data_IF_120840116216
#
_entry.id   IF_120840116216
#
_cell.length_a   1.000
_cell.length_b   1.000
_cell.length_c   1.000
_cell.angle_alpha   90.00
_cell.angle_beta   90.00
_cell.angle_gamma   90.00
#
_symmetry.space_group_name_H-M   'P 1'
#
loop_
_entity.id
_entity.type
_entity.pdbx_description
1 polymer ?
#
# COMPACT_ATOMS: atom_id res chain seq x y z
N UNK A 1 -19.77 -1.36 2.08
CA UNK A 1 -19.47 -2.30 0.77
C UNK A 1 -19.23 -4.01 0.60
N UNK A 2 -18.73 -4.71 1.58
CA UNK A 2 -18.51 -5.73 1.90
C UNK A 2 -19.88 -6.82 1.62
N UNK A 3 -20.76 -6.39 2.43
CA UNK A 3 -22.16 -6.88 2.70
C UNK A 3 -23.29 -7.05 1.52
N UNK A 4 -22.71 -6.34 0.72
CA UNK A 4 -23.69 -6.27 -1.14
C UNK A 4 -22.95 -7.47 -1.60
N UNK A 5 -21.82 -7.83 -1.89
CA UNK A 5 -21.40 -9.06 -2.21
C UNK A 5 -21.52 -10.37 -2.02
N UNK A 6 -21.79 -10.94 -0.37
CA UNK A 6 -22.08 -11.82 0.25
C UNK A 6 -22.81 -11.45 1.19
N UNK A 7 -24.33 -11.94 1.04
CA UNK A 7 -25.19 -11.55 1.86
C UNK A 7 -25.54 -12.60 2.64
N UNK A 8 -25.40 -13.97 2.31
CA UNK A 8 -25.71 -14.63 3.11
C UNK A 8 -24.59 -15.77 4.10
N UNK A 9 -23.36 -14.87 4.03
CA UNK A 9 -22.15 -15.51 4.32
C UNK A 9 -22.37 -14.51 6.14
N UNK A 10 -22.80 -15.32 7.21
CA UNK A 10 -22.59 -15.33 8.29
C UNK A 10 -21.41 -15.13 9.08
N UNK A 11 -20.46 -14.49 7.71
CA UNK A 11 -19.08 -14.28 8.14
C UNK A 11 -19.51 -12.71 8.59
N UNK A 12 -19.61 -12.67 10.07
CA UNK A 12 -19.14 -11.63 10.39
C UNK A 12 -18.26 -11.59 10.80
N UNK A 13 -17.40 -10.68 9.57
CA UNK A 13 -15.60 -11.09 9.19
C UNK A 13 -14.94 -10.92 10.55
N UNK A 14 -14.35 -12.04 10.98
CA UNK A 14 -14.30 -12.01 12.67
C UNK A 14 -13.19 -10.36 12.55
N UNK A 15 -13.44 -9.52 13.78
CA UNK A 15 -12.58 -8.10 13.22
C UNK A 15 -11.56 -7.82 13.20
N UNK A 16 -10.38 -9.09 13.05
CA UNK A 16 -9.15 -9.18 13.08
C UNK A 16 -9.55 -9.25 11.39
N UNK A 17 -10.20 -9.78 10.56
CA UNK A 17 -10.07 -9.99 9.13
C UNK A 17 -9.84 -8.80 8.84
N UNK A 18 -11.33 -8.19 8.95
CA UNK A 18 -11.86 -6.82 8.11
C UNK A 18 -10.38 -5.38 8.70
N UNK A 19 -10.07 -5.69 10.05
CA UNK A 19 -8.84 -4.65 10.62
C UNK A 19 -7.53 -4.53 9.46
N UNK A 20 -7.47 -6.52 9.02
CA UNK A 20 -6.42 -6.72 8.23
C UNK A 20 -6.74 -5.73 7.05
N UNK A 21 -7.35 -6.39 6.44
CA UNK A 21 -7.47 -6.05 5.29
C UNK A 21 -7.98 -4.13 4.81
N UNK A 22 -7.93 -3.50 6.37
CA UNK A 22 -7.96 -2.01 6.22
C UNK A 22 -6.59 -1.74 6.59
N UNK A 23 -5.98 -2.15 7.17
CA UNK A 23 -4.52 -2.21 7.33
C UNK A 23 -3.86 -2.01 6.03
N UNK A 24 -3.83 -3.48 5.26
CA UNK A 24 -3.46 -3.54 3.94
C UNK A 24 -3.84 -2.60 2.76
N UNK A 25 -4.85 -1.81 3.05
CA UNK A 25 -5.71 -0.93 2.13
C UNK A 25 -4.74 -0.04 2.33
N UNK A 26 -4.37 1.12 3.18
CA UNK A 26 -3.90 1.83 3.91
C UNK A 26 -2.44 1.96 3.65
N UNK A 27 -2.06 0.86 3.86
CA UNK A 27 -0.16 0.46 3.61
C UNK A 27 -0.47 0.40 1.96
N UNK A 28 -0.98 -0.44 0.61
CA UNK A 28 -1.27 -0.34 -0.63
C UNK A 28 -1.43 1.41 -1.14
N UNK A 29 -2.41 2.28 -0.13
CA UNK A 29 -2.26 3.47 -1.09
C UNK A 29 -1.27 3.98 -0.57
N UNK A 30 -0.64 4.07 0.73
CA UNK A 30 0.99 4.93 1.07
C UNK A 30 2.14 4.57 -0.27
N UNK A 31 2.34 3.41 -0.90
CA UNK A 31 3.18 3.15 -1.33
C UNK A 31 2.44 3.42 -3.04
N UNK A 32 1.15 3.21 -3.21
CA UNK A 32 0.88 3.70 -4.40
C UNK A 32 1.30 5.13 -4.93
N UNK A 33 0.47 6.26 -4.02
CA UNK A 33 0.93 7.39 -3.68
C UNK A 33 2.63 7.83 -4.10
N UNK A 34 3.26 7.09 -3.28
CA UNK A 34 4.50 7.05 -3.52
C UNK A 34 5.28 6.42 -5.34
N UNK A 35 4.77 5.93 -5.30
CA UNK A 35 5.16 5.22 -6.56
C UNK A 35 4.12 6.15 -8.42
N UNK A 36 2.89 6.28 -7.84
CA UNK A 36 2.39 6.98 -8.34
C UNK A 36 1.92 8.40 -8.72
N UNK A 37 2.25 9.52 -7.34
CA UNK A 37 2.46 10.50 -7.33
C UNK A 37 3.12 11.23 -8.41
N UNK A 38 3.11 13.31 -8.30
CA UNK A 38 3.81 14.09 -8.95
C UNK A 38 5.30 13.57 -8.77
N UNK A 39 5.65 13.27 -7.90
CA UNK A 39 7.29 12.73 -7.51
C UNK A 39 7.26 11.30 -8.05
N UNK A 40 6.84 10.55 -8.89
CA UNK A 40 6.71 9.32 -9.04
C UNK A 40 8.60 9.31 -10.05
N UNK A 41 9.17 10.24 -10.97
CA UNK A 41 10.15 10.10 -10.99
C UNK A 41 11.39 9.70 -10.24
N UNK A 42 10.94 9.92 -8.65
CA UNK A 42 12.01 9.93 -7.31
C UNK A 42 12.38 8.55 -6.65
N UNK A 43 10.32 7.91 -6.95
CA UNK A 43 10.08 6.72 -6.35
C UNK A 43 10.40 4.93 -7.20
N UNK A 44 11.27 4.40 -7.62
CA UNK A 44 11.03 3.35 -8.41
C UNK A 44 10.49 2.19 -7.40
N UNK A 45 10.28 0.89 -7.97
CA UNK A 45 9.66 -0.27 -7.37
C UNK A 45 10.50 -1.83 -7.91
N UNK A 46 11.43 -1.68 -6.80
CA UNK A 46 12.22 -3.11 -7.54
C UNK A 46 11.35 -4.26 -7.18
N UNK A 47 11.06 -5.02 -8.39
CA UNK A 47 10.43 -6.20 -8.39
C UNK A 47 10.53 -7.61 -8.07
N UNK A 48 12.11 -7.24 -8.09
CA UNK A 48 12.79 -8.41 -7.48
C UNK A 48 12.69 -8.56 -5.85
N UNK A 49 12.41 -7.35 -5.17
CA UNK A 49 13.13 -7.36 -3.68
C UNK A 49 11.03 -6.77 -2.93
N UNK A 50 10.31 -6.75 -4.00
CA UNK A 50 9.07 -6.47 -3.71
C UNK A 50 9.12 -4.93 -2.97
N UNK A 51 9.58 -4.15 -3.00
CA UNK A 51 10.11 -2.96 -2.12
C UNK A 51 10.11 -1.45 -3.07
N UNK A 52 9.91 -0.58 -2.33
CA UNK A 52 10.04 1.21 -3.13
C UNK A 52 11.24 1.42 -2.85
N UNK A 53 12.31 1.50 -3.54
CA UNK A 53 13.35 2.30 -4.10
C UNK A 53 13.69 3.79 -4.17
N UNK A 54 14.12 4.08 -3.85
CA UNK A 54 14.60 5.60 -3.92
C UNK A 54 16.19 5.98 -3.67
N UNK A 55 16.70 7.09 -4.13
CA UNK A 55 18.09 7.62 -3.00
C UNK A 55 17.81 8.38 -1.72
N UNK A 56 18.70 7.92 -0.23
CA UNK A 56 18.77 8.42 1.03
C UNK A 56 17.82 9.68 0.69
N UNK A 57 18.71 11.31 -0.04
CA UNK A 57 17.91 12.17 0.13
C UNK A 57 16.16 12.45 -0.68
N UNK A 58 15.97 11.41 -1.44
CA UNK A 58 14.45 11.39 -1.56
C UNK A 58 13.35 11.27 -0.57
N UNK A 59 14.33 10.03 0.00
CA UNK A 59 13.68 9.40 1.20
C UNK A 59 13.21 10.17 2.44
N UNK A 60 14.58 10.59 3.01
CA UNK A 60 14.70 11.66 3.84
C UNK A 60 13.61 12.83 4.05
N UNK A 61 13.91 13.72 2.24
CA UNK A 61 13.02 14.79 2.15
C UNK A 61 11.44 14.14 1.79
N UNK A 62 10.95 12.92 1.56
CA UNK A 62 9.62 12.52 1.64
C UNK A 62 8.94 12.77 3.37
N UNK A 63 9.83 11.77 3.59
CA UNK A 63 9.74 11.16 5.74
C UNK A 63 9.38 12.19 6.20
N UNK A 64 9.80 13.44 5.89
CA UNK A 64 9.36 14.57 6.52
C UNK A 64 8.13 15.24 6.39
N UNK A 65 7.27 14.84 5.63
CA UNK A 65 5.96 15.07 5.39
C UNK A 65 5.32 14.27 5.60
N UNK A 66 5.76 13.20 5.03
CA UNK A 66 5.06 11.18 5.11
C UNK A 66 5.45 10.57 5.86
N UNK A 67 5.37 10.75 7.46
CA UNK A 67 6.17 9.89 8.39
C UNK A 67 5.61 8.50 8.23
N UNK A 68 4.46 8.67 7.66
CA UNK A 68 4.14 6.64 7.76
C UNK A 68 4.36 5.59 6.25
N UNK A 69 5.28 6.44 5.67
CA UNK A 69 6.03 6.01 4.29
C UNK A 69 7.43 5.76 4.96
N UNK A 70 7.98 6.20 5.86
CA UNK A 70 9.42 5.32 6.57
C UNK A 70 9.62 3.72 6.89
N UNK A 71 8.31 3.24 7.38
CA UNK A 71 8.26 1.71 7.24
C UNK A 71 8.44 1.21 6.08
N UNK A 72 8.43 1.83 4.74
CA UNK A 72 8.13 0.98 3.23
C UNK A 72 9.99 1.33 2.89
N UNK A 73 10.64 2.11 3.82
CA UNK A 73 12.30 2.07 3.37
C UNK A 73 12.85 0.85 3.07
N UNK A 74 13.25 -0.46 4.12
CA UNK A 74 13.41 -0.99 4.31
C UNK A 74 12.02 -2.30 4.22
N UNK A 75 11.27 -2.51 3.94
CA UNK A 75 10.18 -3.51 4.18
C UNK A 75 9.60 -3.56 2.85
N UNK A 76 9.46 -5.27 2.30
CA UNK A 76 8.72 -5.58 1.65
C UNK A 76 7.64 -5.78 1.63
N UNK A 77 6.91 -5.80 0.56
CA UNK A 77 5.20 -5.32 0.23
C UNK A 77 4.56 -6.12 -1.38
N UNK A 78 4.59 -7.29 -0.43
CA UNK A 78 4.75 -8.73 -1.80
C UNK A 78 3.12 -8.27 -2.65
N UNK A 79 2.45 -8.06 -1.61
CA UNK A 79 1.09 -7.87 -2.10
C UNK A 79 0.29 -6.60 -3.31
N UNK A 80 1.35 -5.53 -3.42
CA UNK A 80 1.48 -4.34 -4.61
C UNK A 80 1.44 -4.70 -6.09
N UNK A 81 1.37 -5.64 -6.48
CA UNK A 81 0.64 -5.80 -7.81
C UNK A 81 -0.73 -6.22 -7.26
N UNK A 82 -0.97 -7.19 -6.70
CA UNK A 82 -2.49 -7.34 -6.58
C UNK A 82 -3.55 -6.54 -6.12
N UNK A 83 -2.65 -5.63 -4.70
CA UNK A 83 -3.98 -4.88 -4.70
C UNK A 83 -3.78 -3.31 -5.58
N UNK A 84 -3.11 -3.42 -6.36
CA UNK A 84 -3.15 -2.80 -7.18
C UNK A 84 -4.12 -2.71 -8.64
N UNK A 85 -4.24 -4.09 -8.74
CA UNK A 85 -5.35 -4.74 -9.79
C UNK A 85 -6.64 -4.29 -9.04
N UNK A 86 -6.74 -4.71 -7.95
CA UNK A 86 -8.22 -4.37 -7.32
C UNK A 86 -8.77 -2.81 -6.87
N UNK A 87 -7.49 -1.86 -6.45
CA UNK A 87 -7.74 -0.64 -5.78
C UNK A 87 -7.66 0.14 -6.64
N UNK A 88 -6.45 0.25 -8.18
CA UNK A 88 -5.92 1.10 -8.42
C UNK A 88 -7.47 1.65 -10.05
N UNK A 89 -8.44 0.75 -10.44
CA UNK A 89 -9.44 0.79 -11.20
C UNK A 89 -10.60 1.58 -10.37
N UNK A 90 -11.04 1.81 -9.43
CA UNK A 90 -12.08 2.36 -8.84
C UNK A 90 -11.81 3.89 -8.84
#
# INVERSE_FOLDING_TARGET
>A
MLEKVLPYAMLKAKPNLELRIRTLKKDWATVYDMLSGKENKKFGWDEHRQMVVAEDAVWNSYINSHKVADQFRHRSFPYYDQLTSIYAKD
#
